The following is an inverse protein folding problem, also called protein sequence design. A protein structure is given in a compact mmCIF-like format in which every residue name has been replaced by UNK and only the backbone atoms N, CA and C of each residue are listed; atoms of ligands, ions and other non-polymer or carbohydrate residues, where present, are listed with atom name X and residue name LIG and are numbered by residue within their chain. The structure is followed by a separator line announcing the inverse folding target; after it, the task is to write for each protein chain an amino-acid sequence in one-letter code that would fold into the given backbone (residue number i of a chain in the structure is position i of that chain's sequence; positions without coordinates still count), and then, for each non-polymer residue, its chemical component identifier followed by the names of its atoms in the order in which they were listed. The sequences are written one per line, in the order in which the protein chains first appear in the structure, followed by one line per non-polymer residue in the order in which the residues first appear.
data_IF_717955442742
#
_entry.id   IF_717955442742
#
_cell.length_a   1.000
_cell.length_b   1.000
_cell.length_c   1.000
_cell.angle_alpha   90.00
_cell.angle_beta   90.00
_cell.angle_gamma   90.00
#
_symmetry.space_group_name_H-M   'P 1'
#
loop_
_entity.id
_entity.type
_entity.pdbx_description
1 polymer ?
#
# COMPACT_ATOMS: atom_id res chain seq x y z
N UNK A 1 -49.07 20.47 -0.88
CA UNK A 1 -47.77 19.91 -0.04
C UNK A 1 -46.21 20.49 0.01
N UNK A 2 -45.86 20.98 1.42
CA UNK A 2 -44.83 21.68 0.93
C UNK A 2 -43.68 21.00 2.67
N UNK A 3 -44.08 19.82 3.13
CA UNK A 3 -43.47 19.16 4.38
C UNK A 3 -41.91 18.23 4.27
N UNK A 4 -42.22 17.86 2.72
CA UNK A 4 -41.11 17.14 2.46
C UNK A 4 -39.98 17.77 1.97
N UNK A 5 -39.77 19.13 1.77
CA UNK A 5 -38.68 19.75 1.38
C UNK A 5 -37.92 19.79 2.47
N UNK A 6 -39.13 20.89 3.51
CA UNK A 6 -37.61 20.89 4.64
C UNK A 6 -37.37 20.13 5.51
N UNK A 7 -37.84 18.71 5.65
CA UNK A 7 -37.58 17.68 6.34
C UNK A 7 -35.94 17.21 5.49
N UNK A 8 -35.94 17.08 4.36
CA UNK A 8 -34.72 16.47 3.21
C UNK A 8 -33.63 18.00 3.71
N UNK A 9 -33.72 18.85 3.60
CA UNK A 9 -33.22 19.85 4.43
C UNK A 9 -32.51 19.78 5.59
N UNK A 10 -33.22 19.53 6.80
CA UNK A 10 -32.33 19.68 7.66
C UNK A 10 -31.97 18.02 8.05
N UNK A 11 -32.29 17.19 7.66
CA UNK A 11 -31.55 16.11 7.85
C UNK A 11 -30.50 16.16 6.43
N UNK A 12 -29.93 17.19 5.81
CA UNK A 12 -28.64 17.54 5.07
C UNK A 12 -28.24 18.36 6.03
N UNK A 13 -28.49 19.47 6.64
CA UNK A 13 -27.95 20.31 7.38
C UNK A 13 -27.41 19.48 8.99
N UNK A 14 -28.45 18.51 9.11
CA UNK A 14 -27.90 17.69 10.49
C UNK A 14 -26.63 16.43 10.62
N UNK A 15 -26.62 16.35 9.10
CA UNK A 15 -25.64 15.27 8.69
C UNK A 15 -24.50 16.29 8.33
N UNK A 16 -24.46 17.88 7.82
CA UNK A 16 -23.46 17.96 7.66
C UNK A 16 -22.71 18.52 8.62
N UNK A 17 -23.34 18.99 9.45
CA UNK A 17 -23.08 20.04 11.24
C UNK A 17 -22.51 18.17 12.31
N UNK A 18 -23.24 17.32 11.60
CA UNK A 18 -22.49 16.27 12.38
C UNK A 18 -21.57 15.81 11.96
N UNK A 19 -20.88 15.85 10.70
CA UNK A 19 -19.60 15.92 9.68
C UNK A 19 -18.79 17.07 10.29
N UNK A 20 -18.85 17.77 10.30
CA UNK A 20 -17.97 19.23 10.53
C UNK A 20 -18.03 19.17 12.15
N UNK A 21 -19.07 18.52 12.88
CA UNK A 21 -18.31 18.97 14.46
C UNK A 21 -17.84 17.10 15.34
N UNK A 22 -17.86 16.41 14.23
CA UNK A 22 -17.03 15.02 14.95
C UNK A 22 -15.78 14.72 14.54
N UNK A 23 -15.66 16.02 13.63
CA UNK A 23 -13.61 15.45 13.28
C UNK A 23 -13.37 14.22 12.72
N UNK A 24 -13.35 13.88 11.42
CA UNK A 24 -12.87 12.41 11.25
C UNK A 24 -11.47 12.08 11.25
N UNK A 25 -11.20 12.98 11.96
CA UNK A 25 -9.31 13.05 12.40
C UNK A 25 -9.21 11.81 13.09
N UNK A 26 -9.62 12.27 14.24
CA UNK A 26 -9.35 10.60 15.45
C UNK A 26 -9.61 9.68 15.27
N UNK A 27 -10.81 9.28 14.51
CA UNK A 27 -11.52 7.98 14.72
C UNK A 27 -10.90 7.41 13.56
N UNK A 28 -10.63 8.03 12.37
CA UNK A 28 -10.54 7.59 10.95
C UNK A 28 -8.95 7.71 10.61
N UNK A 29 -8.23 8.80 10.79
CA UNK A 29 -7.53 9.55 9.74
C UNK A 29 -6.42 8.89 11.03
N UNK A 30 -6.08 9.67 11.99
CA UNK A 30 -5.13 9.17 13.44
C UNK A 30 -4.63 7.86 13.63
N UNK A 31 -5.74 6.58 13.29
CA UNK A 31 -4.87 5.37 13.68
C UNK A 31 -4.87 4.86 11.94
N UNK A 32 -5.27 5.14 11.33
CA UNK A 32 -4.69 5.08 9.55
C UNK A 32 -3.44 5.28 9.39
N UNK A 33 -2.89 6.70 10.14
CA UNK A 33 -1.66 7.01 10.25
C UNK A 33 -0.71 6.43 11.00
N UNK A 34 -1.23 5.62 12.29
CA UNK A 34 -0.29 4.98 13.08
C UNK A 34 -0.10 3.62 13.01
N UNK A 35 -1.14 2.92 12.14
CA UNK A 35 -0.81 1.69 11.77
C UNK A 35 -0.36 1.33 10.32
N UNK A 36 -0.11 2.34 9.89
CA UNK A 36 1.15 2.78 8.45
C UNK A 36 2.06 2.98 8.08
N UNK A 37 2.27 4.04 9.86
CA UNK A 37 3.22 4.32 10.62
C UNK A 37 4.27 2.57 11.11
N UNK A 38 3.41 2.03 11.54
CA UNK A 38 4.08 0.77 12.10
C UNK A 38 4.32 -0.33 10.94
N UNK A 39 3.50 -0.25 10.30
CA UNK A 39 4.43 -1.14 9.14
C UNK A 39 5.40 -0.40 8.07
N UNK A 40 5.29 1.21 7.91
CA UNK A 40 6.67 2.10 7.40
C UNK A 40 7.81 1.48 8.28
N UNK A 41 8.00 1.20 9.35
CA UNK A 41 8.55 0.79 10.60
C UNK A 41 9.31 -0.46 10.41
N UNK A 42 8.28 -1.13 9.75
CA UNK A 42 8.81 -2.91 10.04
C UNK A 42 9.55 -3.41 9.07
N UNK A 43 9.11 -2.88 7.80
CA UNK A 43 9.55 -2.82 6.09
C UNK A 43 10.66 -3.35 5.87
N UNK A 44 11.62 -2.39 6.67
CA UNK A 44 13.36 -2.17 6.52
C UNK A 44 13.79 -3.06 7.43
N UNK A 45 13.48 -3.41 8.22
CA UNK A 45 14.00 -4.54 9.69
C UNK A 45 13.68 -5.98 9.60
N UNK A 46 12.35 -6.45 8.81
CA UNK A 46 12.47 -7.72 8.89
C UNK A 46 13.32 -8.32 8.39
N UNK A 47 13.93 -7.98 6.94
CA UNK A 47 14.59 -8.66 6.29
C UNK A 47 16.44 -8.93 7.20
N UNK A 48 16.40 -7.34 7.43
CA UNK A 48 17.80 -7.57 8.49
C UNK A 48 17.87 -8.51 9.92
N UNK A 49 16.80 -8.61 10.42
CA UNK A 49 16.52 -9.46 11.35
C UNK A 49 16.70 -11.14 10.63
N UNK A 50 15.80 -11.03 9.65
CA UNK A 50 16.66 -12.53 9.16
C UNK A 50 17.54 -12.77 8.79
N UNK A 51 18.46 -12.04 8.63
CA UNK A 51 19.68 -12.31 7.95
C UNK A 51 21.16 -12.35 9.01
N UNK A 52 20.28 -11.53 10.28
CA UNK A 52 20.88 -11.56 11.91
C UNK A 52 21.16 -13.11 12.46
N UNK A 53 19.37 -13.88 12.21
CA UNK A 53 19.58 -14.89 12.70
C UNK A 53 20.39 -16.14 11.68
N UNK A 54 21.44 -15.42 10.66
CA UNK A 54 22.22 -16.39 9.65
C UNK A 54 21.45 -16.73 8.52
N UNK A 55 20.35 -16.06 8.03
CA UNK A 55 19.77 -16.88 6.99
C UNK A 55 19.99 -15.51 5.71
N UNK A 56 19.89 -16.57 4.72
CA UNK A 56 20.40 -15.55 3.16
C UNK A 56 19.56 -14.60 2.53
N UNK A 57 20.05 -13.54 1.90
CA UNK A 57 19.17 -12.24 1.87
C UNK A 57 17.63 -12.95 1.02
N UNK A 58 17.99 -14.36 -0.01
CA UNK A 58 16.75 -14.57 -0.65
C UNK A 58 15.73 -15.27 0.26
N UNK A 59 16.04 -15.82 1.56
CA UNK A 59 15.02 -16.23 2.73
C UNK A 59 14.57 -15.14 3.23
N UNK A 60 15.59 -13.90 4.20
CA UNK A 60 14.79 -13.06 4.09
C UNK A 60 14.29 -12.46 3.56
N UNK A 61 14.02 -12.36 1.78
CA UNK A 61 12.66 -11.90 1.21
C UNK A 61 11.73 -12.81 1.69
N UNK A 62 11.56 -14.25 1.99
CA UNK A 62 10.71 -14.53 2.34
C UNK A 62 9.75 -13.50 3.18
N UNK A 63 10.24 -13.43 4.37
CA UNK A 63 9.64 -12.63 5.57
C UNK A 63 8.53 -11.72 4.77
N UNK A 64 9.01 -10.69 4.17
CA UNK A 64 8.34 -9.97 3.08
C UNK A 64 7.56 -10.06 2.83
N UNK A 65 7.72 -10.91 1.76
CA UNK A 65 6.94 -11.70 1.26
C UNK A 65 5.58 -12.85 1.80
N UNK A 66 6.00 -13.12 3.28
CA UNK A 66 4.74 -13.77 4.18
C UNK A 66 3.88 -12.30 4.51
N UNK A 67 4.65 -11.44 4.90
CA UNK A 67 3.58 -10.44 5.25
C UNK A 67 2.52 -9.95 4.02
N UNK A 68 3.33 -9.68 2.83
CA UNK A 68 2.26 -9.36 1.72
C UNK A 68 1.32 -10.40 1.48
N UNK A 69 1.68 -11.21 1.49
CA UNK A 69 0.79 -12.19 0.97
C UNK A 69 -0.42 -12.96 2.24
N UNK A 70 0.06 -12.49 3.53
CA UNK A 70 -0.74 -12.50 4.69
C UNK A 70 -2.03 -11.06 4.68
N UNK A 71 -2.02 -10.27 4.05
CA UNK A 71 -2.80 -8.84 3.96
C UNK A 71 -3.24 -9.55 3.08
N UNK A 72 -3.03 -10.17 1.77
CA UNK A 72 -3.93 -10.64 0.73
C UNK A 72 -4.70 -11.50 1.02
N UNK A 73 -4.26 -12.94 1.82
CA UNK A 73 -5.01 -13.94 1.75
C UNK A 73 -6.03 -13.82 3.21
N UNK A 74 -5.63 -12.78 4.26
CA UNK A 74 -6.92 -12.50 5.29
C UNK A 74 -7.59 -11.26 4.68
N UNK A 75 -7.49 -10.74 3.50
CA UNK A 75 -8.79 -9.89 2.75
C UNK A 75 -10.30 -10.53 2.94
N UNK A 76 -10.05 -12.02 2.65
CA UNK A 76 -11.49 -12.32 2.67
C UNK A 76 -12.10 -12.58 3.91
N UNK A 77 -11.28 -13.08 4.98
CA UNK A 77 -11.12 -13.77 6.38
C UNK A 77 -11.93 -12.17 6.82
N UNK A 78 -10.85 -11.44 7.13
CA UNK A 78 -11.42 -9.61 8.02
C UNK A 78 -12.54 -9.34 7.29
N UNK A 79 -12.96 -9.25 6.02
CA UNK A 79 -14.35 -9.41 5.23
C UNK A 79 -15.43 -10.02 6.35
N UNK A 80 -15.58 -10.96 6.32
CA UNK A 80 -16.07 -11.80 7.27
C UNK A 80 -16.33 -11.46 8.75
N UNK A 81 -14.82 -11.50 9.31
CA UNK A 81 -15.15 -10.62 10.66
C UNK A 81 -15.19 -9.41 10.70
N UNK A 82 -15.38 -8.31 9.68
CA UNK A 82 -15.94 -7.45 9.89
C UNK A 82 -17.14 -6.81 10.05
N UNK A 83 -17.80 -7.98 9.03
CA UNK A 83 -19.31 -8.13 9.03
C UNK A 83 -19.91 -8.85 10.33
N UNK A 84 -19.64 -9.56 11.21
CA UNK A 84 -19.64 -10.09 12.58
C UNK A 84 -19.64 -9.45 13.38
N UNK A 85 -19.12 -8.88 13.60
CA UNK A 85 -17.95 -7.99 15.06
C UNK A 85 -18.82 -6.87 14.71
N UNK A 86 -18.62 -6.06 13.60
CA UNK A 86 -18.35 -4.74 13.08
C UNK A 86 -17.33 -3.98 13.09
N UNK A 87 -16.80 -2.83 12.39
CA UNK A 87 -16.15 -1.99 12.34
C UNK A 87 -14.91 -1.92 13.12
N UNK A 88 -15.56 -0.90 14.24
CA UNK A 88 -14.83 -0.57 15.59
C UNK A 88 -13.98 -1.46 15.92
N UNK A 89 -14.91 -2.98 16.21
CA UNK A 89 -14.27 -4.43 17.01
C UNK A 89 -13.40 -4.38 16.13
N UNK A 90 -13.72 -4.75 14.75
CA UNK A 90 -12.63 -5.26 14.16
C UNK A 90 -11.18 -4.17 13.78
N UNK A 91 -11.11 -3.00 13.76
CA UNK A 91 -10.26 -2.17 13.36
C UNK A 91 -9.36 -2.05 15.03
N UNK A 92 -10.34 -2.51 16.15
CA UNK A 92 -9.09 -2.82 17.88
C UNK A 92 -8.74 -3.89 17.52
N UNK A 93 -8.87 -5.14 16.80
CA UNK A 93 -8.85 -6.37 17.14
C UNK A 93 -7.58 -6.73 16.51
N UNK A 94 -7.48 -5.80 14.86
CA UNK A 94 -6.46 -5.74 14.13
C UNK A 94 -5.25 -4.88 14.57
N UNK A 95 -6.19 -3.75 15.72
CA UNK A 95 -4.72 -2.74 15.84
C UNK A 95 -4.21 -4.07 17.24
N UNK A 96 -4.74 -4.45 17.75
CA UNK A 96 -3.96 -5.41 19.08
C UNK A 96 -3.35 -6.74 17.98
N UNK A 97 -3.85 -7.57 17.64
CA UNK A 97 -3.07 -8.18 16.20
C UNK A 97 -2.11 -7.75 15.79
N UNK A 98 -1.78 -7.02 15.85
CA UNK A 98 -0.37 -6.01 14.59
C UNK A 98 0.35 -5.92 16.33
N UNK A 99 0.18 -5.56 17.28
CA UNK A 99 0.83 -5.06 18.34
C UNK A 99 1.44 -6.52 18.76
N UNK A 100 0.63 -7.68 19.14
CA UNK A 100 1.24 -9.02 19.38
C UNK A 100 1.94 -9.32 18.55
N UNK A 101 2.00 -9.11 16.87
CA UNK A 101 3.27 -9.56 16.08
C UNK A 101 4.04 -9.20 16.10
N UNK A 102 4.00 -7.66 16.51
CA UNK A 102 5.39 -6.80 16.43
C UNK A 102 6.28 -7.29 18.16
N UNK A 103 5.21 -7.62 19.22
CA UNK A 103 5.83 -8.52 20.18
C UNK A 103 6.81 -9.20 19.96
N UNK A 104 5.51 -10.12 19.14
CA UNK A 104 6.44 -11.69 18.62
C UNK A 104 7.68 -11.53 17.99
N UNK A 105 7.55 -10.60 17.51
CA UNK A 105 9.23 -9.97 16.70
C UNK A 105 10.43 -9.87 17.08
N UNK A 106 9.68 -8.80 18.08
CA UNK A 106 10.78 -8.52 19.19
C UNK A 106 11.82 -9.44 20.09
N UNK A 107 10.89 -10.45 20.68
CA UNK A 107 11.25 -11.59 21.76
C UNK A 107 12.21 -12.30 21.29
N UNK A 108 12.81 -12.21 19.72
CA UNK A 108 13.97 -12.75 18.71
C UNK A 108 13.97 -14.30 19.07
N UNK A 109 12.69 -14.93 18.82
CA UNK A 109 12.67 -16.42 19.15
C UNK A 109 12.99 -17.02 18.02
N UNK A 110 14.06 -16.86 16.89
CA UNK A 110 14.32 -17.04 15.49
C UNK A 110 13.33 -16.93 14.62
N UNK A 111 13.43 -17.75 13.30
CA UNK A 111 12.82 -17.33 11.85
C UNK A 111 11.32 -17.58 11.93
N UNK A 112 11.02 -18.81 12.66
CA UNK A 112 9.98 -18.99 12.21
C UNK A 112 8.99 -18.63 13.32
N UNK A 113 9.24 -18.14 14.26
CA UNK A 113 8.58 -16.33 14.73
C UNK A 113 8.25 -15.29 14.21
N UNK A 114 9.66 -14.73 13.42
CA UNK A 114 9.64 -13.43 12.64
C UNK A 114 8.87 -14.12 11.29
N UNK A 115 8.33 -15.03 10.51
CA UNK A 115 7.82 -15.41 9.55
C UNK A 115 6.20 -15.31 9.80
N UNK A 116 6.02 -16.34 11.72
CA UNK A 116 4.67 -16.01 12.06
C UNK A 116 4.43 -14.39 12.50
N UNK A 117 5.23 -14.01 12.95
CA UNK A 117 5.08 -12.61 13.26
C UNK A 117 4.41 -11.38 11.86
N UNK A 118 5.17 -12.11 10.84
CA UNK A 118 4.69 -11.44 9.58
C UNK A 118 3.68 -11.62 8.60
N UNK A 119 3.14 -12.70 9.11
CA UNK A 119 1.90 -13.12 8.88
C UNK A 119 0.71 -12.48 9.76
N UNK A 120 0.99 -12.39 10.57
CA UNK A 120 -0.02 -12.34 11.54
C UNK A 120 -0.32 -10.58 11.79
N UNK A 121 0.79 -9.72 11.33
CA UNK A 121 1.16 -8.49 10.75
C UNK A 121 0.02 -7.83 9.76
N UNK A 122 0.01 -8.98 8.47
CA UNK A 122 -0.79 -8.81 7.13
C UNK A 122 -1.86 -8.91 7.57
N UNK A 123 -2.36 -10.16 8.67
CA UNK A 123 -3.54 -10.31 8.52
C UNK A 123 -4.46 -8.98 9.36
N UNK A 124 -3.18 -8.46 10.86
CA UNK A 124 -3.67 -7.44 11.42
C UNK A 124 -3.84 -6.09 10.23
N UNK A 125 -3.10 -5.58 9.30
CA UNK A 125 -3.21 -4.61 8.25
C UNK A 125 -4.58 -4.89 7.36
N UNK A 126 -4.51 -6.10 7.01
CA UNK A 126 -6.04 -6.70 6.02
C UNK A 126 -7.41 -5.96 7.05
N UNK A 127 -6.91 -6.97 8.25
CA UNK A 127 -8.46 -6.73 9.37
C UNK A 127 -8.49 -5.07 9.51
N UNK A 128 -7.90 -4.38 9.78
CA UNK A 128 -7.43 -2.51 9.86
C UNK A 128 -7.98 -2.03 8.68
N UNK A 129 -7.62 -2.32 7.74
CA UNK A 129 -7.84 -1.61 6.05
C UNK A 129 -9.11 -1.64 5.81
N UNK A 130 -9.64 -3.01 5.57
CA UNK A 130 -11.33 -3.05 5.34
C UNK A 130 -11.83 -2.78 6.31
N UNK A 131 -12.13 -2.63 7.35
CA UNK A 131 -12.85 -2.43 8.66
C UNK A 131 -12.48 -1.16 8.24
N UNK A 132 -11.76 0.15 8.32
CA UNK A 132 -11.64 1.44 8.27
C UNK A 132 -12.46 1.95 7.32
N UNK A 133 -11.89 1.22 5.65
CA UNK A 133 -12.91 1.64 4.35
C UNK A 133 -14.35 1.50 4.46
N UNK A 134 -15.00 0.68 5.26
CA UNK A 134 -15.98 0.28 5.45
C UNK A 134 -16.76 1.57 6.29
N UNK A 135 -15.91 2.15 7.37
CA UNK A 135 -16.35 3.22 8.31
C UNK A 135 -16.28 4.06 7.69
N UNK A 136 -15.06 4.44 6.95
CA UNK A 136 -15.41 6.08 6.14
C UNK A 136 -16.27 5.90 4.83
N UNK A 137 -16.69 4.79 4.35
CA UNK A 137 -18.09 4.94 3.39
C UNK A 137 -19.09 4.95 3.80
N UNK A 138 -19.61 4.65 5.62
CA UNK A 138 -20.59 4.78 6.37
C UNK A 138 -20.44 6.25 6.86
N UNK A 139 -19.68 6.62 7.19
CA UNK A 139 -19.68 8.23 7.76
C UNK A 139 -19.96 9.25 7.04
N UNK A 140 -19.35 8.91 6.00
CA UNK A 140 -19.12 10.06 4.88
C UNK A 140 -20.16 10.12 3.78
N UNK A 141 -20.89 11.21 3.68
CA UNK A 141 -21.92 11.19 2.85
C UNK A 141 -21.05 11.57 0.98
N UNK A 142 -22.09 10.75 0.06
CA UNK A 142 -21.39 10.56 -1.17
C UNK A 142 -20.63 11.28 -1.75
N UNK A 143 -21.25 12.43 -1.72
CA UNK A 143 -20.28 13.80 -2.26
C UNK A 143 -18.93 14.00 -2.03
N UNK A 144 -18.74 13.56 -0.93
CA UNK A 144 -17.88 13.88 -0.11
C UNK A 144 -16.99 12.84 0.07
N UNK A 145 -17.18 11.69 -0.14
CA UNK A 145 -16.25 10.29 -0.29
C UNK A 145 -14.86 10.41 -1.03
N UNK A 146 -14.90 10.79 -2.17
CA UNK A 146 -13.59 11.13 -3.40
C UNK A 146 -12.87 11.71 -1.97
N UNK A 147 -12.76 12.62 -1.76
CA UNK A 147 -11.92 13.87 -0.66
C UNK A 147 -11.53 13.00 0.24
N UNK A 148 -12.11 12.53 0.88
CA UNK A 148 -12.01 12.04 2.16
C UNK A 148 -11.55 9.96 1.68
N UNK A 149 -11.40 9.92 0.68
CA UNK A 149 -10.68 8.74 0.41
C UNK A 149 -9.31 9.39 0.07
N UNK A 150 -8.87 10.37 -0.60
CA UNK A 150 -7.99 10.64 -0.67
C UNK A 150 -6.90 11.31 0.22
N UNK A 151 -7.79 12.04 1.30
CA UNK A 151 -6.79 12.36 2.22
C UNK A 151 -6.49 11.11 3.16
N UNK A 152 -7.56 9.75 3.07
CA UNK A 152 -7.00 8.45 3.44
C UNK A 152 -5.46 7.65 3.26
N UNK A 153 -5.54 7.98 1.47
CA UNK A 153 -4.47 8.01 0.48
C UNK A 153 -2.89 8.97 0.81
N UNK A 154 -3.53 9.62 1.80
CA UNK A 154 -2.72 10.32 2.12
C UNK A 154 -2.08 10.27 3.52
N UNK A 155 -3.11 9.52 4.67
CA UNK A 155 -2.38 9.04 5.40
C UNK A 155 -1.23 7.90 5.38
N UNK A 156 -2.23 6.82 4.54
CA UNK A 156 -0.93 5.63 4.26
C UNK A 156 0.31 6.34 4.44
N UNK A 157 0.45 7.19 2.88
CA UNK A 157 1.68 7.20 2.90
C UNK A 157 2.44 8.19 3.80
N UNK A 158 1.94 9.07 4.35
CA UNK A 158 2.54 10.07 5.60
C UNK A 158 2.72 9.00 6.80
N UNK A 159 2.33 7.78 6.86
CA UNK A 159 2.36 6.98 8.12
C UNK A 159 3.58 5.94 7.63
N UNK A 160 3.84 5.76 6.17
CA UNK A 160 5.06 5.58 5.54
C UNK A 160 6.04 5.76 5.59
N UNK A 161 6.24 7.32 5.99
CA UNK A 161 6.84 8.23 5.73
C UNK A 161 7.70 8.22 7.15
N UNK A 162 6.83 8.75 8.00
CA UNK A 162 7.18 8.36 9.41
C UNK A 162 7.11 7.77 10.48
N UNK A 163 6.82 6.25 10.03
CA UNK A 163 7.44 5.13 10.55
C UNK A 163 8.68 4.77 10.56
N UNK A 164 9.54 4.55 9.41
CA UNK A 164 10.79 4.53 9.42
C UNK A 164 11.63 5.25 10.13
N UNK A 165 11.49 6.59 10.08
CA UNK A 165 11.94 7.85 11.08
C UNK A 165 11.92 7.41 12.07
N UNK A 166 10.47 7.32 12.64
CA UNK A 166 10.34 6.94 14.34
C UNK A 166 11.31 5.58 14.60
N UNK A 167 11.04 4.54 13.93
CA UNK A 167 11.88 3.58 13.81
C UNK A 167 13.60 3.62 14.00
N UNK A 168 14.15 4.23 12.73
CA UNK A 168 15.35 4.39 13.14
C UNK A 168 15.98 4.93 14.43
N UNK A 169 15.20 5.87 14.80
CA UNK A 169 15.90 6.49 15.99
C UNK A 169 15.62 5.70 17.26
N UNK A 170 14.84 4.53 17.65
CA UNK A 170 15.12 3.56 18.05
C UNK A 170 15.89 2.72 17.92
N UNK A 171 15.90 2.03 16.49
CA UNK A 171 17.02 1.54 16.08
C UNK A 171 18.94 1.95 17.32
N UNK A 172 18.92 3.24 16.41
CA UNK A 172 20.25 3.59 16.86
C UNK A 172 20.26 4.03 18.41
N UNK A 173 19.20 4.09 18.78
CA UNK A 173 19.61 4.21 20.37
C UNK A 173 19.50 2.74 20.91
N UNK A 174 19.12 1.86 20.52
CA UNK A 174 18.65 0.55 21.43
C UNK A 174 18.75 -1.05 20.47
N UNK A 175 19.27 -0.99 19.50
CA UNK A 175 19.64 -2.14 18.43
C UNK A 175 18.02 -1.87 17.67
N UNK A 176 18.34 -2.92 16.45
CA UNK A 176 17.03 -3.28 15.77
C UNK A 176 15.99 -3.62 16.29
N UNK A 177 15.78 -4.65 17.01
CA UNK A 177 14.69 -5.02 18.08
C UNK A 177 13.94 -3.94 18.95
N UNK A 178 13.96 -2.90 19.01
CA UNK A 178 13.68 -2.09 19.52
C UNK A 178 12.71 -1.12 18.27
N UNK A 179 13.43 -1.36 16.83
CA UNK A 179 12.86 -1.27 16.02
C UNK A 179 10.92 -1.98 15.70
N UNK A 180 10.61 -3.13 16.26
CA UNK A 180 9.63 -3.78 16.77
C UNK A 180 8.73 -3.23 17.66
N UNK A 181 9.58 -2.63 18.91
CA UNK A 181 8.87 -1.91 19.64
C UNK A 181 8.08 -0.85 19.50
N UNK A 182 8.49 -0.24 18.70
CA UNK A 182 8.42 1.27 18.09
C UNK A 182 7.21 0.79 17.36
N UNK A 183 7.09 -0.07 16.61
CA UNK A 183 5.66 -0.17 15.62
C UNK A 183 5.24 -0.51 16.45
N UNK A 184 5.13 -1.47 17.92
CA UNK A 184 3.98 -1.98 18.82
C UNK A 184 3.24 -0.90 19.41
N UNK A 185 3.92 0.03 19.95
CA UNK A 185 3.57 1.34 20.43
C UNK A 185 2.76 1.87 19.43
N UNK A 186 2.63 2.27 17.61
CA UNK A 186 2.30 2.96 17.02
C UNK A 186 0.79 1.85 16.88
N UNK A 187 1.04 0.63 16.38
CA UNK A 187 -0.22 -0.05 16.62
C UNK A 187 -0.98 0.22 18.11
N UNK A 188 -0.79 0.28 19.04
CA UNK A 188 -1.57 0.29 20.49
C UNK A 188 -2.11 1.44 20.50
N UNK A 189 -1.26 2.56 19.92
CA UNK A 189 -1.78 3.99 20.20
C UNK A 189 -2.99 4.36 19.17
N UNK A 190 -2.62 3.39 18.17
CA UNK A 190 -3.73 3.17 16.88
C UNK A 190 -5.06 2.64 17.44
N UNK A 191 -4.92 1.99 18.34
CA UNK A 191 -5.95 1.14 19.12
C UNK A 191 -6.68 2.07 19.94
N UNK A 192 -5.89 2.87 20.71
CA UNK A 192 -6.42 4.01 21.38
C UNK A 192 -7.08 4.75 21.34
N UNK A 193 -6.66 5.59 20.10
CA UNK A 193 -7.60 6.18 18.91
C UNK A 193 -8.73 5.84 18.43
N UNK A 194 -8.44 4.41 18.29
CA UNK A 194 -10.10 3.64 17.60
C UNK A 194 -11.22 4.10 18.48
N UNK A 195 -10.79 4.19 20.35
CA UNK A 195 -12.10 4.59 21.05
C UNK A 195 -12.69 5.40 20.55
N UNK A 196 -12.18 6.64 20.06
CA UNK A 196 -13.33 7.39 19.53
C UNK A 196 -13.85 7.17 18.59
N UNK A 197 -14.06 6.33 17.64
CA UNK A 197 -14.96 5.76 16.94
C UNK A 197 -16.41 5.47 17.69
N UNK A 198 -17.38 6.08 16.59
CA UNK A 198 -18.44 5.56 17.19
C UNK A 198 -19.12 4.09 17.07
N UNK A 199 -19.96 3.53 18.26
CA UNK A 199 -20.15 2.25 17.68
C UNK A 199 -21.71 2.88 16.69
N UNK A 200 -21.44 2.06 15.36
CA UNK A 200 -22.17 1.95 14.69
C UNK A 200 -22.81 0.47 14.55
N UNK A 201 -24.32 0.68 14.29
CA UNK A 201 -24.37 -0.77 13.85
C UNK A 201 -24.33 -0.93 12.19
N UNK A 202 -23.71 -2.03 11.57
CA UNK A 202 -23.98 -1.98 10.19
C UNK A 202 -25.37 -2.13 9.61
N UNK A 203 -25.72 -1.04 9.12
CA UNK A 203 -26.73 -1.77 8.13
C UNK A 203 -26.30 -2.10 6.93
N UNK A 204 -26.45 -3.64 7.08
CA UNK A 204 -25.70 -4.52 6.31
C UNK A 204 -27.16 -4.36 4.80
N UNK A 205 -26.50 -3.29 4.17
CA UNK A 205 -26.65 -3.62 2.64
C UNK A 205 -25.84 -4.52 1.56
N UNK A 206 -26.59 -5.47 1.54
CA UNK A 206 -26.28 -6.58 0.87
C UNK A 206 -25.49 -5.86 -0.49
N UNK A 207 -24.33 -5.65 -0.93
CA UNK A 207 -23.82 -5.10 -2.10
C UNK A 207 -24.54 -5.72 -2.99
N UNK A 208 -25.19 -5.21 -4.22
CA UNK A 208 -26.12 -5.69 -4.84
C UNK A 208 -25.67 -7.14 -5.41
N UNK A 209 -26.57 -7.91 -6.05
CA UNK A 209 -25.67 -8.85 -6.92
C UNK A 209 -25.03 -8.70 -7.81
N UNK A 210 -23.68 -9.51 -7.15
CA UNK A 210 -22.13 -9.75 -7.80
C UNK A 210 -22.63 -10.23 -9.32
N UNK A 211 -22.49 -9.54 -10.28
CA UNK A 211 -22.22 -9.87 -11.14
C UNK A 211 -20.97 -11.36 -11.74
N UNK A 212 -21.40 -11.49 -12.56
CA UNK A 212 -20.13 -12.76 -12.78
C UNK A 212 -18.77 -11.94 -13.63
N UNK A 213 -18.04 -11.77 -12.35
CA UNK A 213 -16.55 -11.25 -12.76
C UNK A 213 -15.79 -11.75 -13.83
N UNK A 214 -15.57 -13.41 -13.86
CA UNK A 214 -15.25 -14.15 -15.10
C UNK A 214 -15.82 -13.67 -16.13
N UNK A 215 -17.10 -13.84 -16.22
CA UNK A 215 -17.42 -13.42 -17.80
C UNK A 215 -17.46 -11.55 -18.08
N UNK A 216 -17.22 -10.70 -17.26
CA UNK A 216 -16.67 -9.32 -17.61
C UNK A 216 -15.11 -9.86 -17.63
N UNK A 217 -14.20 -10.35 -16.90
CA UNK A 217 -12.78 -10.28 -17.02
C UNK A 217 -12.68 -11.07 -18.81
N UNK A 218 -13.40 -11.95 -18.82
CA UNK A 218 -13.04 -12.78 -20.29
C UNK A 218 -13.97 -11.45 -21.58
N UNK A 219 -14.32 -10.69 -20.74
CA UNK A 219 -14.81 -9.60 -22.04
C UNK A 219 -14.04 -8.86 -22.33
N UNK A 220 -13.20 -8.57 -21.41
CA UNK A 220 -12.76 -7.27 -21.28
C UNK A 220 -10.84 -7.79 -21.23
N UNK A 221 -11.24 -9.38 -21.36
CA UNK A 221 -9.43 -9.72 -21.55
C UNK A 221 -8.24 -8.30 -22.17
N UNK A 222 -8.57 -8.36 -23.10
CA UNK A 222 -7.47 -7.94 -24.16
C UNK A 222 -7.34 -6.15 -23.23
N UNK A 223 -8.16 -5.65 -22.72
CA UNK A 223 -7.97 -4.46 -21.48
C UNK A 223 -7.12 -4.55 -20.12
N UNK A 224 -7.02 -5.88 -19.75
CA UNK A 224 -6.94 -6.60 -18.53
C UNK A 224 -5.39 -7.38 -19.04
N UNK A 225 -5.65 -7.54 -20.11
CA UNK A 225 -4.20 -8.52 -20.46
C UNK A 225 -2.99 -7.29 -21.07
N UNK A 226 -3.46 -6.19 -21.40
CA UNK A 226 -2.43 -4.99 -21.69
C UNK A 226 -2.23 -3.98 -20.55
N UNK A 227 -3.00 -3.27 -20.53
CA UNK A 227 -3.15 -2.24 -19.56
C UNK A 227 -3.19 -2.87 -17.89
N UNK A 228 -3.63 -3.68 -17.66
CA UNK A 228 -4.07 -4.41 -16.67
C UNK A 228 -3.02 -4.85 -15.88
N UNK A 229 -2.20 -5.95 -17.07
CA UNK A 229 -0.81 -6.27 -16.86
C UNK A 229 -0.32 -4.99 -16.87
N UNK A 230 0.16 -3.87 -17.33
CA UNK A 230 1.05 -3.08 -16.91
C UNK A 230 1.00 -2.29 -15.55
N UNK A 231 -0.43 -2.09 -15.34
CA UNK A 231 -0.82 -1.51 -14.04
C UNK A 231 -0.40 -2.50 -12.84
N UNK A 232 -0.19 -4.16 -12.92
CA UNK A 232 0.40 -4.36 -11.79
C UNK A 232 1.78 -4.78 -12.52
N UNK A 233 2.19 -4.35 -13.38
CA UNK A 233 3.97 -4.21 -13.04
C UNK A 233 4.03 -3.07 -12.75
N UNK A 234 3.55 -2.20 -12.75
CA UNK A 234 3.87 -0.54 -11.71
C UNK A 234 3.59 -1.08 -10.20
N UNK A 235 2.97 -1.63 -9.82
CA UNK A 235 2.43 -2.31 -8.75
C UNK A 235 3.41 -3.00 -8.09
N UNK A 236 4.06 -4.03 -8.77
CA UNK A 236 5.01 -4.86 -8.31
C UNK A 236 6.18 -3.54 -8.04
N UNK A 237 6.92 -3.12 -9.56
CA UNK A 237 7.87 -2.09 -9.34
C UNK A 237 8.02 -1.23 -7.85
N UNK A 238 6.45 -0.49 -7.59
CA UNK A 238 7.00 -0.06 -5.88
C UNK A 238 6.96 -0.73 -4.82
N UNK A 239 6.14 -2.09 -4.86
CA UNK A 239 6.84 -2.80 -4.26
C UNK A 239 8.09 -3.40 -3.54
N UNK A 240 8.82 -3.95 -5.21
CA UNK A 240 10.28 -4.05 -5.07
C UNK A 240 11.19 -2.78 -4.65
N UNK A 241 10.65 -1.64 -4.43
CA UNK A 241 11.41 -0.43 -3.34
C UNK A 241 11.50 -1.14 -2.25
N UNK A 242 10.15 -1.31 -1.78
CA UNK A 242 10.00 -1.63 0.33
C UNK A 242 10.65 -2.72 0.40
N UNK A 243 10.91 -3.62 -0.84
CA UNK A 243 11.16 -5.00 0.13
C UNK A 243 12.69 -5.17 -0.88
N UNK A 244 13.00 -5.47 -1.73
CA UNK A 244 14.53 -4.82 -2.99
C UNK A 244 15.56 -4.09 -2.03
N UNK A 245 15.01 -3.09 -1.79
CA UNK A 245 15.93 -2.04 -1.24
C UNK A 245 16.24 -2.34 -0.12
N UNK A 246 16.13 -2.39 0.84
CA UNK A 246 16.41 -3.31 2.05
C UNK A 246 17.31 -4.02 2.08
N UNK A 247 16.79 -5.04 1.08
CA UNK A 247 18.23 -6.16 0.97
C UNK A 247 19.36 -5.80 -0.16
N UNK A 248 19.09 -5.04 -0.62
CA UNK A 248 20.26 -3.96 -1.38
C UNK A 248 21.08 -3.35 -0.02
N UNK A 249 20.69 -2.92 0.76
CA UNK A 249 21.43 -2.26 1.91
C UNK A 249 21.95 -3.11 3.05
N UNK A 250 21.65 -4.07 2.85
CA UNK A 250 22.10 -5.05 4.10
C UNK A 250 23.52 -5.88 3.06
N UNK A 251 23.33 -5.69 1.80
CA UNK A 251 24.25 -6.28 1.35
C UNK A 251 25.22 -5.66 1.06
N UNK A 252 25.35 -3.98 0.98
CA UNK A 252 26.18 -2.90 1.40
C UNK A 252 26.59 -2.36 2.64
N UNK A 253 26.01 -3.56 3.54
CA UNK A 253 26.51 -3.76 5.13
C UNK A 253 26.09 -1.71 5.60
N UNK A 254 25.37 -1.38 5.20
CA UNK A 254 24.57 -0.10 5.48
C UNK A 254 23.88 -0.27 7.00
N UNK A 255 24.11 0.92 8.17
CA UNK A 255 23.71 0.53 9.16
C UNK A 255 21.85 0.68 9.09
N UNK A 256 21.57 -0.15 9.93
CA UNK A 256 19.89 -0.66 9.47
C UNK A 256 19.20 0.51 10.36
N UNK A 257 19.72 1.38 11.20
CA UNK A 257 19.07 3.20 11.70
C UNK A 257 19.08 3.64 10.62
N UNK A 258 20.89 3.72 9.71
CA UNK A 258 20.52 4.60 8.18
C UNK A 258 20.10 4.29 7.39
N UNK A 259 19.54 2.46 7.02
CA UNK A 259 18.47 2.35 5.92
C UNK A 259 17.36 2.74 6.41
N UNK A 260 16.63 2.58 7.89
CA UNK A 260 15.69 3.18 8.14
C UNK A 260 15.80 4.42 7.98
N UNK A 261 16.18 5.60 7.93
CA UNK A 261 15.65 6.55 8.21
C UNK A 261 15.94 7.25 7.04
N UNK A 262 16.63 6.31 5.65
CA UNK A 262 16.64 6.88 3.90
C UNK A 262 15.33 6.27 3.65
N UNK A 263 14.97 5.51 4.29
CA UNK A 263 13.07 5.22 3.82
C UNK A 263 12.64 5.62 4.18
N UNK A 264 12.28 6.26 5.57
CA UNK A 264 11.79 7.83 6.20
C UNK A 264 11.77 8.89 5.25
N UNK A 265 12.82 9.77 5.32
CA UNK A 265 13.29 10.66 4.22
C UNK A 265 12.71 10.72 2.67
N UNK A 266 13.02 9.44 2.04
CA UNK A 266 12.43 9.23 0.75
C UNK A 266 11.26 8.84 0.81
N UNK A 267 10.46 8.34 1.79
CA UNK A 267 9.15 8.34 1.94
C UNK A 267 8.15 9.96 2.02
N UNK A 268 8.86 10.61 2.81
CA UNK A 268 8.56 12.22 2.90
C UNK A 268 8.50 12.74 1.41
N UNK A 269 9.59 12.66 0.57
CA UNK A 269 9.24 12.79 -1.05
C UNK A 269 8.07 12.10 -1.64
N UNK A 270 8.37 10.73 -1.01
CA UNK A 270 6.69 10.24 -2.33
C UNK A 270 5.83 10.95 -1.15
N UNK A 271 5.64 10.90 -0.04
CA UNK A 271 4.03 11.47 0.29
C UNK A 271 3.68 13.26 -0.12
N UNK A 272 4.92 14.15 -0.03
CA UNK A 272 5.04 15.82 -0.23
C UNK A 272 4.72 15.89 -1.67
N UNK A 273 5.04 14.69 -2.63
CA UNK A 273 4.95 14.86 -4.19
C UNK A 273 3.74 14.18 -5.06
N UNK A 274 3.30 13.83 -3.72
CA UNK A 274 1.74 12.60 -4.71
C UNK A 274 0.80 13.49 -5.19
N UNK A 275 0.73 14.45 -4.40
CA UNK A 275 -0.44 15.02 -4.99
C UNK A 275 -0.02 15.69 -6.65
N UNK A 276 1.74 16.21 -7.33
CA UNK A 276 1.64 16.34 -8.24
C UNK A 276 1.20 15.05 -9.11
N UNK A 277 0.96 14.10 -8.88
CA UNK A 277 0.66 12.83 -9.86
C UNK A 277 -0.64 13.18 -10.31
N UNK A 278 -1.76 13.42 -9.42
CA UNK A 278 -3.29 14.30 -10.09
C UNK A 278 -2.73 15.70 -10.92
N UNK A 279 -2.05 16.40 -10.81
CA UNK A 279 -1.85 17.50 -11.05
C UNK A 279 -1.40 17.44 -12.99
N UNK A 280 -0.42 16.45 -12.45
CA UNK A 280 0.52 15.76 -13.98
C UNK A 280 -0.59 15.06 -14.71
N UNK A 281 -1.04 13.90 -14.29
CA UNK A 281 -2.31 13.40 -15.16
C UNK A 281 -3.89 14.29 -15.74
N UNK A 282 -4.09 15.49 -15.01
CA UNK A 282 -4.83 16.47 -15.62
C UNK A 282 -4.53 16.99 -16.70
N UNK A 283 -3.13 17.57 -16.25
CA UNK A 283 -2.63 18.59 -17.44
C UNK A 283 -2.03 18.15 -18.58
N UNK A 284 -0.77 17.03 -18.37
CA UNK A 284 0.00 16.25 -19.27
C UNK A 284 -0.89 14.70 -19.77
N UNK A 285 -1.47 14.30 -19.02
CA UNK A 285 -2.48 12.81 -19.56
C UNK A 285 -1.55 11.89 -18.53
N UNK A 286 -2.46 10.90 -18.53
CA UNK A 286 -2.02 9.52 -18.28
C UNK A 286 -0.89 9.41 -18.80
N UNK A 287 -0.25 9.39 -19.73
CA UNK A 287 1.41 8.99 -20.19
C UNK A 287 2.12 9.30 -19.87
N UNK A 288 2.26 10.90 -19.07
CA UNK A 288 3.20 11.28 -18.45
C UNK A 288 3.69 11.05 -16.83
N UNK A 289 2.48 10.00 -16.49
CA UNK A 289 2.27 9.23 -15.32
C UNK A 289 2.54 8.01 -14.96
N UNK A 290 2.73 7.46 -16.19
CA UNK A 290 2.80 5.70 -15.89
C UNK A 290 4.55 5.66 -16.83
N UNK A 291 4.17 6.08 -18.26
CA UNK A 291 5.53 5.61 -18.71
C UNK A 291 7.19 5.66 -18.23
N UNK A 292 7.37 7.30 -17.61
CA UNK A 292 8.43 7.76 -17.63
C UNK A 292 8.52 7.27 -15.74
N UNK A 293 7.21 6.82 -15.36
CA UNK A 293 7.52 5.97 -13.89
C UNK A 293 8.17 4.71 -14.23
N UNK A 294 7.44 4.49 -15.09
CA UNK A 294 8.49 2.78 -15.55
C UNK A 294 9.51 2.42 -16.22
N UNK A 295 9.98 3.63 -17.14
CA UNK A 295 11.12 3.85 -17.32
C UNK A 295 12.61 4.51 -15.92
N UNK A 296 11.77 4.99 -14.87
CA UNK A 296 12.71 5.93 -14.06
C UNK A 296 12.86 4.37 -13.25
N UNK A 297 11.67 3.89 -13.16
CA UNK A 297 11.63 2.21 -11.95
C UNK A 297 12.94 1.54 -12.78
N UNK A 298 12.84 1.18 -14.20
CA UNK A 298 13.10 -0.18 -14.46
C UNK A 298 14.98 0.53 -14.84
N UNK A 299 15.15 1.49 -15.31
CA UNK A 299 17.07 2.29 -15.63
C UNK A 299 17.29 1.90 -14.03
N UNK A 300 16.56 2.24 -12.44
CA UNK A 300 17.19 2.45 -11.93
C UNK A 300 17.54 0.93 -11.13
N UNK A 301 16.46 0.17 -11.41
CA UNK A 301 16.74 -1.17 -10.79
C UNK A 301 17.57 -2.02 -11.80
N UNK A 302 17.99 -1.34 -12.92
CA UNK A 302 18.68 -2.20 -13.82
C UNK A 302 19.99 -1.71 -13.56
N UNK A 303 20.51 -1.03 -13.44
CA UNK A 303 21.51 -0.57 -12.54
C UNK A 303 22.27 -0.19 -11.16
N UNK A 304 21.22 -1.13 -10.73
CA UNK A 304 21.52 -1.32 -8.94
C UNK A 304 22.24 -2.01 -8.62
N UNK A 305 23.29 -2.97 -9.45
CA UNK A 305 24.73 -3.25 -9.68
C UNK A 305 25.96 -2.02 -9.75
N UNK A 306 25.56 -0.86 -9.67
CA UNK A 306 26.67 0.30 -9.44
C UNK A 306 26.58 1.02 -8.24
N UNK A 307 25.34 0.34 -7.58
CA UNK A 307 25.39 1.48 -5.82
C UNK A 307 26.21 0.28 -5.26
N UNK A 308 27.29 1.12 -4.54
CA UNK A 308 28.79 0.64 -4.14
C UNK A 308 28.47 1.04 -3.06
N UNK A 309 27.71 1.76 -2.52
CA UNK A 309 27.81 2.74 -1.09
C UNK A 309 26.49 3.83 -0.70
N UNK A 310 26.60 4.01 0.46
CA UNK A 310 25.68 5.30 1.27
C UNK A 310 25.15 5.87 0.50
N UNK A 311 26.15 6.72 -0.71
CA UNK A 311 25.95 8.17 -1.00
C UNK A 311 24.77 7.44 -2.82
N UNK A 312 25.49 6.53 -2.93
CA UNK A 312 24.66 6.03 -4.53
C UNK A 312 23.40 5.35 -4.03
N UNK A 313 23.49 5.02 -2.99
CA UNK A 313 22.24 4.16 -2.09
C UNK A 313 20.93 5.17 -2.08
N UNK A 314 21.19 6.74 -1.45
CA UNK A 314 21.09 7.84 -1.54
C UNK A 314 20.14 8.11 -2.78
N UNK A 315 20.49 8.07 -3.89
CA UNK A 315 20.61 8.67 -5.06
C UNK A 315 19.15 7.52 -5.88
N UNK A 316 19.30 6.10 -5.32
CA UNK A 316 18.46 5.21 -5.99
C UNK A 316 17.20 5.12 -4.97
N UNK A 317 17.38 5.57 -4.23
CA UNK A 317 16.00 5.65 -2.86
C UNK A 317 15.26 6.92 -3.25
N UNK A 318 15.86 7.79 -3.47
CA UNK A 318 15.43 9.21 -3.58
C UNK A 318 15.00 9.02 -5.33
N UNK A 319 15.69 8.79 -6.42
CA UNK A 319 14.84 8.41 -7.41
C UNK A 319 13.72 7.35 -7.64
N UNK A 320 13.99 6.75 -6.95
CA UNK A 320 12.49 5.61 -6.57
C UNK A 320 11.95 5.85 -6.11
N UNK A 321 11.88 7.01 -5.50
CA UNK A 321 10.64 7.40 -4.21
C UNK A 321 9.75 8.61 -5.33
N UNK A 322 10.59 9.51 -6.22
CA UNK A 322 10.45 10.26 -7.30
C UNK A 322 9.33 9.64 -8.16
N UNK A 323 9.70 8.87 -8.44
CA UNK A 323 9.21 7.58 -9.58
C UNK A 323 7.77 7.72 -9.42
N UNK A 324 7.79 6.80 -8.03
CA UNK A 324 6.07 6.44 -7.07
C UNK A 324 5.51 7.78 -6.94
N UNK A 325 6.27 8.44 -6.57
CA UNK A 325 4.95 10.02 -6.38
C UNK A 325 4.67 10.47 -7.37
N UNK A 326 5.20 10.41 -8.78
CA UNK A 326 4.65 10.67 -9.80
C UNK A 326 3.53 9.96 -10.13
N UNK A 327 3.72 8.51 -10.23
CA UNK A 327 2.79 7.46 -10.49
C UNK A 327 1.51 7.47 -9.63
N UNK A 328 1.45 8.20 -8.67
CA UNK A 328 0.30 7.62 -7.08
C UNK A 328 -0.78 7.01 -7.51
N UNK A 329 -1.51 8.06 -8.01
CA UNK A 329 -3.10 7.49 -8.71
C UNK A 329 -3.13 7.17 -9.93
N UNK A 330 -2.27 6.59 -10.75
CA UNK A 330 -2.73 5.88 -11.98
C UNK A 330 -3.29 5.05 -12.15
N UNK A 331 -3.44 3.52 -11.18
CA UNK A 331 -4.17 2.36 -11.09
C UNK A 331 -5.76 3.00 -10.76
N UNK A 332 -5.96 4.18 -9.74
CA UNK A 332 -7.31 4.28 -9.78
C UNK A 332 -7.99 5.01 -11.04
N UNK A 333 -6.87 5.62 -11.78
CA UNK A 333 -7.66 6.72 -12.40
C UNK A 333 -8.13 5.19 -14.16
N UNK A 334 -6.98 4.78 -13.97
CA UNK A 334 -7.58 3.63 -15.53
C UNK A 334 -8.54 2.36 -15.53
N UNK A 335 -8.33 2.42 -13.77
CA UNK A 335 -9.54 1.61 -13.13
C UNK A 335 -10.78 1.91 -13.91
N UNK A 336 -10.91 3.03 -13.51
CA UNK A 336 -12.11 3.89 -13.62
C UNK A 336 -12.33 3.78 -15.01
N UNK A 337 -11.69 4.66 -15.95
CA UNK A 337 -11.36 5.00 -17.04
C UNK A 337 -11.86 3.58 -18.09
N UNK A 338 -11.46 2.24 -17.80
CA UNK A 338 -10.91 0.95 -18.51
C UNK A 338 -12.35 0.68 -18.17
N UNK A 339 -13.14 1.08 -17.16
CA UNK A 339 -14.47 -0.11 -16.66
C UNK A 339 -15.45 0.43 -17.60
N UNK A 340 -16.48 -1.02 -18.15
CA UNK A 340 -17.78 -0.45 -19.35
C UNK A 340 -18.99 -0.19 -18.57
N UNK A 341 -19.05 0.69 -19.46
CA UNK A 341 -20.90 0.86 -19.07
C UNK A 341 -21.72 -0.25 -18.39
N UNK A 342 -22.28 -0.50 -16.95
CA UNK A 342 -23.27 -1.32 -16.70
C UNK A 342 -22.15 -2.48 -16.04
N UNK A 343 -21.37 -2.32 -15.85
CA UNK A 343 -20.25 -4.01 -15.27
C UNK A 343 -19.20 -3.26 -14.59
N UNK A 344 -19.14 -1.93 -13.96
CA UNK A 344 -18.12 -1.19 -13.62
C UNK A 344 -16.95 -2.33 -12.22
N UNK A 345 -18.04 -2.45 -11.27
CA UNK A 345 -18.01 -3.61 -10.05
C UNK A 345 -16.99 -4.11 -10.86
N UNK A 346 -17.49 -5.12 -11.66
CA UNK A 346 -16.74 -6.66 -11.83
C UNK A 346 -15.49 -6.48 -12.66
N UNK A 347 -15.72 -5.28 -13.42
CA UNK A 347 -14.45 -5.01 -13.80
C UNK A 347 -12.90 -4.31 -13.16
N UNK A 348 -13.83 -3.60 -11.96
CA UNK A 348 -12.81 -2.98 -11.15
C UNK A 348 -12.43 -3.99 -10.49
N UNK A 349 -12.90 -5.36 -9.53
CA UNK A 349 -12.79 -5.96 -9.16
C UNK A 349 -11.38 -6.97 -9.97
N UNK A 350 -11.98 -7.26 -11.50
CA UNK A 350 -11.03 -8.32 -12.10
C UNK A 350 -9.15 -7.09 -12.34
N UNK A 351 -9.62 -5.78 -11.97
CA UNK A 351 -8.44 -5.69 -12.54
C UNK A 351 -7.77 -4.84 -10.67
N UNK A 352 -8.07 -4.64 -10.07
CA UNK A 352 -7.67 -4.44 -8.68
C UNK A 352 -6.97 -6.23 -8.49
N UNK A 353 -7.55 -7.31 -8.86
CA UNK A 353 -7.12 -8.57 -8.59
C UNK A 353 -5.86 -8.53 -9.13
N UNK A 354 -5.73 -8.19 -10.54
CA UNK A 354 -4.39 -7.96 -11.05
C UNK A 354 -3.24 -7.02 -10.59
N UNK A 355 -3.75 -6.26 -9.89
CA UNK A 355 -2.49 -4.79 -9.49
C UNK A 355 -2.18 -5.31 -8.28
N UNK A 356 -2.98 -6.22 -7.55
CA UNK A 356 -2.77 -6.79 -6.15
C UNK A 356 -1.86 -7.87 -6.09
N UNK A 357 -2.25 -8.46 -6.95
CA UNK A 357 -1.28 -10.04 -7.56
C UNK A 357 0.08 -9.57 -7.90
N UNK A 358 0.23 -8.25 -8.72
CA UNK A 358 1.79 -7.76 -8.58
C UNK A 358 2.03 -7.03 -7.58
N UNK A 359 1.67 -6.62 -6.57
CA UNK A 359 2.56 -6.68 -5.03
C UNK A 359 2.46 -7.62 -4.52
N UNK A 360 1.62 -8.91 -4.20
CA UNK A 360 2.00 -9.77 -3.88
C UNK A 360 3.07 -10.79 -4.35
N UNK A 361 3.17 -10.79 -5.35
CA UNK A 361 4.25 -11.94 -6.17
C UNK A 361 5.61 -10.83 -6.37
N UNK A 362 5.52 -9.39 -5.99
CA UNK A 362 6.81 -9.01 -6.36
C UNK A 362 8.01 -9.45 -5.37
N UNK A 363 7.56 -9.77 -3.91
CA UNK A 363 8.82 -9.84 -3.01
C UNK A 363 8.44 -11.38 -3.04
N UNK A 364 7.99 -11.92 -3.31
CA UNK A 364 8.10 -13.49 -3.77
C UNK A 364 9.49 -13.63 -5.59
N UNK A 365 8.82 -12.90 -6.14
CA UNK A 365 10.11 -13.10 -7.63
C UNK A 365 11.45 -12.31 -7.25
N UNK A 366 11.70 -11.27 -6.11
CA UNK A 366 12.59 -11.27 -5.74
C UNK A 366 13.50 -12.25 -4.57
N UNK A 367 12.86 -12.87 -3.76
CA UNK A 367 13.08 -14.20 -3.17
C UNK A 367 13.52 -15.08 -4.10
N UNK A 368 13.44 -15.48 -4.99
CA UNK A 368 13.04 -16.57 -6.34
C UNK A 368 14.67 -16.31 -7.21
N UNK A 369 14.42 -15.00 -7.52
CA UNK A 369 15.84 -14.55 -8.20
C UNK A 369 16.79 -14.51 -7.80
N UNK A 370 16.90 -13.96 -6.26
CA UNK A 370 17.95 -13.62 -5.38
C UNK A 370 18.44 -14.91 -5.52
N UNK A 371 17.92 -16.07 -5.13
CA UNK A 371 18.39 -17.31 -4.93
C UNK A 371 19.11 -18.01 -5.86
N UNK A 372 18.77 -17.78 -6.98
CA UNK A 372 19.13 -18.32 -8.45
C UNK A 372 20.25 -17.00 -9.22
N UNK A 373 20.17 -15.83 -8.90
CA UNK A 373 21.22 -15.08 -9.97
C UNK A 373 21.70 -14.03 -9.15
N UNK A 374 21.33 -14.23 -8.02
CA UNK A 374 21.61 -13.11 -6.84
C UNK A 374 20.62 -11.59 -6.55
N UNK A 375 20.66 -11.40 -6.12
CA UNK A 375 20.28 -9.87 -5.68
C UNK A 375 20.37 -8.95 -6.60
N UNK A 376 21.47 -8.53 -7.22
CA UNK A 376 21.56 -7.52 -8.29
C UNK A 376 21.04 -8.04 -9.81
N UNK A 377 21.25 -9.10 -10.29
CA UNK A 377 20.85 -10.00 -11.15
C UNK A 377 18.84 -10.25 -11.09
N UNK A 378 17.92 -10.19 -9.61
CA UNK A 378 17.26 -9.99 -9.67
C UNK A 378 16.33 -8.91 -9.42
N UNK A 379 16.99 -7.77 -9.13
CA UNK A 379 16.84 -6.29 -9.54
C UNK A 379 16.46 -5.82 -11.03
N UNK A 380 18.23 -5.96 -11.42
CA UNK A 380 18.24 -6.18 -13.17
C UNK A 380 16.60 -6.89 -13.86
N UNK A 381 16.10 -7.77 -13.28
CA UNK A 381 15.63 -8.36 -14.00
C UNK A 381 14.14 -8.13 -13.94
N UNK A 382 13.82 -7.88 -12.62
CA UNK A 382 12.93 -6.70 -12.06
C UNK A 382 12.52 -5.20 -13.24
N UNK A 383 13.98 -4.84 -13.38
CA UNK A 383 14.22 -3.49 -14.46
C UNK A 383 13.58 -3.35 -15.54
N UNK A 384 13.95 -4.85 -16.06
CA UNK A 384 13.49 -5.14 -17.28
C UNK A 384 11.98 -5.29 -17.77
N UNK A 385 11.34 -5.97 -16.45
CA UNK A 385 9.71 -5.71 -16.58
C UNK A 385 9.51 -4.63 -16.51
N UNK A 386 10.31 -3.74 -15.42
CA UNK A 386 9.28 -2.75 -15.64
C UNK A 386 9.10 -1.69 -17.22
N UNK A 387 10.64 -1.90 -17.91
CA UNK A 387 10.59 -1.47 -19.31
C UNK A 387 9.26 -2.43 -20.28
N UNK A 388 8.91 -3.43 -19.98
CA UNK A 388 7.76 -4.36 -20.09
C UNK A 388 6.78 -3.35 -20.51
N UNK A 389 6.46 -3.16 -18.94
CA UNK A 389 5.31 -2.28 -18.89
C UNK A 389 5.33 -0.74 -19.13
N UNK A 390 6.39 -0.20 -19.09
CA UNK A 390 6.48 1.39 -20.29
C UNK A 390 6.11 0.87 -21.34
N UNK A 391 6.47 -0.43 -21.91
CA UNK A 391 5.94 -0.12 -23.63
C UNK A 391 4.66 -0.84 -23.35
N UNK A 392 4.21 -1.67 -22.59
CA UNK A 392 2.55 -1.82 -22.85
C UNK A 392 2.14 -0.61 -22.76
N UNK A 393 2.39 0.38 -21.58
CA UNK A 393 1.47 1.78 -21.45
C UNK A 393 1.52 2.70 -22.81
N UNK A 394 2.93 3.02 -23.61
CA UNK A 394 3.13 3.56 -24.16
C UNK A 394 2.16 2.94 -25.50
N UNK A 395 2.19 1.49 -25.73
CA UNK A 395 1.41 1.27 -26.83
C UNK A 395 -0.56 1.03 -26.71
N UNK A 396 -0.85 0.80 -25.89
CA UNK A 396 -1.98 0.57 -25.45
C UNK A 396 -2.74 1.71 -24.92
N UNK A 397 -1.82 2.63 -23.96
CA UNK A 397 -3.30 3.70 -23.33
C UNK A 397 -3.72 4.75 -24.60
N UNK A 398 -2.87 5.07 -25.32
CA UNK A 398 -3.56 5.53 -26.66
C UNK A 398 -5.16 4.81 -27.63
N UNK A 399 -4.87 3.60 -27.66
CA UNK A 399 -5.91 2.91 -27.90
C UNK A 399 -7.20 2.43 -26.93
N UNK A 400 -6.88 2.21 -25.80
CA UNK A 400 -8.04 2.21 -24.77
C UNK A 400 -8.57 2.71 -24.00
N UNK A 401 -7.46 3.76 -23.34
CA UNK A 401 -8.09 5.25 -22.44
C UNK A 401 -7.11 6.42 -22.92
N UNK A 402 -7.86 6.57 -24.02
CA UNK A 402 -6.89 7.94 -24.50
C UNK A 402 -7.13 9.39 -23.98
N UNK A 403 -6.64 10.29 -23.52
CA UNK A 403 -6.61 11.27 -23.13
C UNK A 403 -7.44 12.58 -23.71
N UNK A 404 -8.14 13.09 -22.35
CA UNK A 404 -9.75 14.29 -23.30
C UNK A 404 -8.84 15.29 -24.51
N UNK A 405 -7.74 15.43 -24.16
CA UNK A 405 -7.09 16.16 -25.41
C UNK A 405 -6.78 15.63 -26.89
N UNK A 406 -7.37 14.83 -26.67
CA UNK A 406 -6.93 13.76 -28.31
C UNK A 406 -8.29 13.40 -29.07
N UNK A 407 -9.72 13.91 -28.02
CA UNK A 407 -10.79 13.93 -28.75
C UNK A 407 -11.20 15.29 -29.07
#
# INVERSE_FOLDING_TARGET
MPHGLAAGAIISQVSEDRFRKRGLAAPVYLPSLLITAAEGALLPILPVTAVGYGYSLAEAAIVTTVLMVGTMVFEIPASWITTKIGERRSMLLGTTLGALSTLLAFLHLGYLSLIVAALGFGAAHSLFGLARHSLLAELVPPEHRPKSMSLLGGMFRGGMAIGPVIGSAFIALYGVEFGYLAAGVMCLAAGAAVFSVPTTRLSTTPSGQAGNIWAVAKREAPKLATLGVASAIISAGRTIRLNGLPLLAIQLQIDPAETSFIFGITGFIDFSLFYLSGIIMARYGKFWSSVPTLLALGTTYLFSFMVTDVATFWIMASVTALANAVSAGINMILGADLSPPGARSEFLASFRMLTSGGVAIAPAMISVLTASIGLAGALAATGLLNFVGAFLFWRYLPIYAPDKKEQ
#
